data_IF_178055337935
#
_entry.id   IF_178055337935
#
_cell.length_a   1.000
_cell.length_b   1.000
_cell.length_c   1.000
_cell.angle_alpha   90.00
_cell.angle_beta   90.00
_cell.angle_gamma   90.00
#
_symmetry.space_group_name_H-M   'P 1'
#
loop_
_entity.id
_entity.type
_entity.pdbx_description
1 polymer ?
#
# COMPACT_ATOMS: atom_id res chain seq x y z
N UNK A 1 -9.07 -1.97 8.26
CA UNK A 1 -8.29 -2.88 7.25
C UNK A 1 -7.03 -2.05 7.64
N UNK A 2 -6.23 -1.93 8.13
CA UNK A 2 -4.89 -1.22 8.23
C UNK A 2 -3.64 -1.92 8.36
N UNK A 3 -3.64 -2.78 7.52
CA UNK A 3 -2.64 -4.13 7.41
C UNK A 3 -2.60 -4.51 5.69
N UNK A 4 -1.34 -4.42 4.89
CA UNK A 4 -1.44 -4.63 3.02
C UNK A 4 -2.27 -6.00 3.29
N UNK A 5 -1.56 -7.04 4.28
CA UNK A 5 -2.34 -8.03 4.26
C UNK A 5 -4.06 -8.39 4.23
N UNK A 6 -4.54 -7.60 4.98
CA UNK A 6 -6.07 -7.51 4.89
C UNK A 6 -6.76 -7.14 3.54
N UNK A 7 -6.05 -6.38 2.86
CA UNK A 7 -6.40 -5.83 1.09
C UNK A 7 -7.10 -7.45 0.10
N UNK A 8 -8.05 -7.49 -0.62
CA UNK A 8 -7.65 -8.43 -1.08
C UNK A 8 -6.97 -8.86 -1.42
N UNK A 9 -7.35 -10.36 -2.14
CA UNK A 9 -6.41 -11.18 -2.84
C UNK A 9 -5.53 -10.61 -3.96
N UNK A 10 -6.76 -9.99 -5.17
CA UNK A 10 -6.46 -9.23 -6.03
C UNK A 10 -6.10 -7.33 -6.10
N UNK A 11 -6.56 -7.06 -5.14
CA UNK A 11 -5.59 -5.66 -4.85
C UNK A 11 -4.12 -5.85 -4.47
N UNK A 12 -3.97 -6.77 -3.50
CA UNK A 12 -2.76 -6.91 -3.23
C UNK A 12 -1.86 -7.40 -4.64
N UNK A 13 -2.39 -8.40 -5.34
CA UNK A 13 -1.69 -8.72 -6.89
C UNK A 13 -1.76 -7.21 -7.73
N UNK A 14 -2.35 -6.36 -7.67
CA UNK A 14 -2.79 -5.04 -8.37
C UNK A 14 -1.43 -3.96 -8.17
N UNK A 15 -1.25 -4.10 -6.76
CA UNK A 15 -0.31 -3.59 -6.38
C UNK A 15 0.88 -4.05 -6.71
N UNK A 16 0.93 -5.36 -6.40
CA UNK A 16 2.09 -6.03 -7.03
C UNK A 16 2.81 -5.79 -8.43
N UNK A 17 1.77 -5.96 -9.56
CA UNK A 17 2.07 -5.41 -11.02
C UNK A 17 1.87 -4.02 -10.84
N UNK A 18 1.58 -2.80 -10.01
CA UNK A 18 2.10 -1.24 -10.32
C UNK A 18 3.74 -1.25 -9.98
N UNK A 19 3.74 -2.10 -8.67
CA UNK A 19 5.83 -1.85 -8.60
C UNK A 19 6.38 -2.93 -9.23
N UNK A 20 5.92 -3.69 -10.44
CA UNK A 20 6.71 -4.55 -11.02
C UNK A 20 7.00 -3.46 -12.11
N UNK A 21 5.45 -2.87 -12.97
CA UNK A 21 5.82 -1.88 -14.13
C UNK A 21 6.47 -0.51 -13.61
N UNK A 22 6.40 0.19 -12.69
CA UNK A 22 7.12 1.15 -12.64
C UNK A 22 8.43 1.11 -11.91
N UNK A 23 9.03 -0.12 -11.81
CA UNK A 23 10.36 -0.35 -10.65
C UNK A 23 10.65 0.09 -9.82
N UNK A 24 9.68 0.58 -8.76
CA UNK A 24 9.56 1.34 -7.66
C UNK A 24 8.55 0.75 -6.44
N UNK A 25 8.71 0.67 -5.13
CA UNK A 25 8.15 0.18 -4.22
C UNK A 25 6.61 1.37 -3.48
N UNK A 26 5.99 0.63 -3.60
CA UNK A 26 4.57 1.51 -3.18
C UNK A 26 4.76 1.32 -1.84
N UNK A 27 5.09 2.43 -0.99
CA UNK A 27 5.29 2.67 0.67
C UNK A 27 3.88 3.03 1.06
N UNK A 28 2.90 4.21 0.36
CA UNK A 28 1.61 4.34 1.27
C UNK A 28 0.91 4.12 0.54
N UNK A 29 -0.08 3.17 0.43
CA UNK A 29 -1.80 3.13 -0.19
C UNK A 29 -3.07 4.23 1.13
N UNK A 30 -3.61 4.77 0.48
CA UNK A 30 -5.16 5.12 0.95
C UNK A 30 -5.76 4.72 0.65
N UNK A 31 -6.78 4.18 1.16
CA UNK A 31 -8.23 3.62 1.17
C UNK A 31 -9.28 3.64 1.36
N UNK A 32 -9.16 5.10 2.07
CA UNK A 32 -10.31 6.00 2.26
C UNK A 32 -10.12 7.59 2.59
N UNK A 33 -10.98 8.05 2.74
CA UNK A 33 -10.67 9.80 3.47
C UNK A 33 -9.94 10.38 5.01
N UNK A 34 -10.34 9.07 5.42
CA UNK A 34 -10.15 9.53 7.02
C UNK A 34 -8.51 8.71 7.28
N UNK A 35 -8.07 9.46 7.93
CA UNK A 35 -6.71 9.36 8.50
C UNK A 35 -5.96 7.62 8.44
N UNK A 36 -7.12 6.92 9.39
CA UNK A 36 -6.61 5.55 9.85
C UNK A 36 -7.33 4.71 8.31
N UNK A 37 -7.96 5.64 7.54
CA UNK A 37 -7.91 4.60 5.88
C UNK A 37 -6.51 4.49 5.35
N UNK A 38 -5.44 4.33 5.96
CA UNK A 38 -3.96 4.63 5.01
C UNK A 38 -3.18 3.36 5.70
N UNK A 39 -2.73 2.78 5.24
CA UNK A 39 -1.86 1.78 5.49
C UNK A 39 -0.45 2.57 5.14
N UNK A 40 0.57 2.44 5.61
CA UNK A 40 1.99 2.78 5.83
C UNK A 40 2.70 1.43 6.16
N UNK A 41 3.73 1.15 4.83
CA UNK A 41 4.06 -0.37 3.78
C UNK A 41 5.74 -0.08 4.83
N UNK A 42 6.03 1.34 4.18
CA UNK A 42 7.74 2.03 4.49
C UNK A 42 7.59 3.37 5.18
N UNK A 43 7.76 3.97 6.41
CA UNK A 43 7.64 5.20 6.75
C UNK A 43 8.02 6.17 6.46
N UNK A 44 8.07 7.20 5.12
CA UNK A 44 8.94 7.68 4.65
C UNK A 44 9.81 8.87 5.73
N UNK A 45 9.92 8.78 6.87
CA UNK A 45 10.63 9.71 7.93
C UNK A 45 10.94 8.70 9.13
N UNK A 46 11.18 7.70 8.95
CA UNK A 46 12.10 6.56 9.34
C UNK A 46 12.90 6.24 8.63
N UNK A 47 14.18 6.12 9.42
CA UNK A 47 15.59 5.81 8.79
C UNK A 47 16.24 5.27 9.62
#
# INVERSE_FOLDING_TARGET
>A
MQSFEHLPKNARQYVSFLESLLGIPITIISTGPDRVDTIVIDHPFEV
#
